data_IF_159703738286
#
_entry.id   IF_159703738286
#
_cell.length_a   1.000
_cell.length_b   1.000
_cell.length_c   1.000
_cell.angle_alpha   90.00
_cell.angle_beta   90.00
_cell.angle_gamma   90.00
#
_symmetry.space_group_name_H-M   'P 1'
#
loop_
_entity.id
_entity.type
_entity.pdbx_description
1 polymer ?
#
# COMPACT_ATOMS: atom_id res chain seq x y z
N UNK A 1 -28.92 -8.42 22.27
CA UNK A 1 -27.78 -8.16 21.84
C UNK A 1 -27.17 -7.81 20.95
N UNK A 2 -26.65 -6.45 20.50
CA UNK A 2 -26.44 -6.07 18.89
C UNK A 2 -25.41 -6.55 18.69
N UNK A 3 -24.53 -7.45 17.73
CA UNK A 3 -23.38 -7.94 17.50
C UNK A 3 -22.73 -6.34 17.51
N UNK A 4 -21.66 -6.27 17.86
CA UNK A 4 -20.40 -5.30 17.34
C UNK A 4 -20.41 -5.19 16.02
N UNK A 5 -20.72 -4.26 15.15
CA UNK A 5 -20.72 -3.89 13.78
C UNK A 5 -19.05 -4.46 13.66
N UNK A 6 -19.14 -5.94 12.13
CA UNK A 6 -17.29 -6.17 12.56
C UNK A 6 -17.04 -5.12 11.59
N UNK A 7 -17.38 -4.10 11.09
CA UNK A 7 -16.72 -3.18 10.16
C UNK A 7 -16.74 -1.74 10.83
N UNK A 8 -15.54 -1.39 11.24
CA UNK A 8 -15.26 0.50 11.63
C UNK A 8 -14.35 0.50 10.23
N UNK A 9 -14.68 1.77 10.40
CA UNK A 9 -14.29 3.08 8.92
C UNK A 9 -13.40 3.56 9.67
N UNK A 10 -12.13 3.99 9.45
CA UNK A 10 -11.11 4.27 10.32
C UNK A 10 -11.07 5.90 9.76
N UNK A 11 -10.68 6.55 10.41
CA UNK A 11 -10.33 8.56 9.65
C UNK A 11 -8.92 8.27 8.98
N UNK A 12 -9.16 9.10 8.21
CA UNK A 12 -7.76 9.36 7.44
C UNK A 12 -6.69 9.43 8.15
N UNK A 13 -6.65 10.42 8.81
CA UNK A 13 -5.29 10.56 9.86
C UNK A 13 -5.12 8.96 10.36
N UNK A 14 -5.91 8.33 10.64
CA UNK A 14 -5.84 7.33 11.58
C UNK A 14 -5.42 6.21 10.15
N UNK A 15 -5.90 6.29 8.70
CA UNK A 15 -4.95 5.49 7.85
C UNK A 15 -3.56 6.14 7.27
N UNK A 16 -3.14 7.35 7.84
CA UNK A 16 -2.05 7.83 7.26
C UNK A 16 -0.90 7.31 8.45
N UNK A 17 -1.81 7.41 9.50
CA UNK A 17 -0.26 6.67 11.32
C UNK A 17 -0.47 5.65 10.25
N UNK A 18 -1.32 4.94 10.01
CA UNK A 18 -0.63 3.29 9.95
C UNK A 18 0.34 3.05 8.54
N UNK A 19 -0.01 3.93 7.34
CA UNK A 19 0.86 4.01 6.80
C UNK A 19 2.64 4.56 7.00
N UNK A 20 2.40 5.54 7.71
CA UNK A 20 3.51 5.53 8.34
C UNK A 20 4.30 5.02 8.90
N UNK A 21 3.80 3.28 9.45
CA UNK A 21 3.88 2.66 10.62
C UNK A 21 4.67 1.59 9.97
N UNK A 22 3.94 1.25 8.49
CA UNK A 22 4.72 -0.05 8.05
C UNK A 22 5.64 0.47 6.55
N UNK A 23 6.48 -0.66 6.45
CA UNK A 23 7.35 -0.38 4.89
C UNK A 23 7.19 -0.78 3.98
N UNK A 24 6.11 -1.87 3.70
CA UNK A 24 5.57 -2.58 2.49
C UNK A 24 4.21 -2.53 2.41
N UNK A 25 3.72 -2.65 1.06
CA UNK A 25 2.43 -2.82 0.42
C UNK A 25 2.18 -3.84 -0.39
N UNK A 26 1.42 -3.58 -1.12
CA UNK A 26 1.29 -3.84 -2.83
C UNK A 26 0.37 -2.80 -3.58
N UNK A 27 1.14 -2.96 -4.77
CA UNK A 27 0.78 -2.39 -6.10
C UNK A 27 -0.08 -2.51 -6.69
N UNK A 28 -1.16 -2.46 -6.86
CA UNK A 28 -1.80 -2.93 -8.24
C UNK A 28 -2.03 -1.73 -9.50
N UNK A 29 -1.73 -2.59 -10.69
CA UNK A 29 -1.60 -1.29 -12.11
C UNK A 29 -1.81 -1.83 -12.80
N UNK A 30 -2.17 -1.33 -14.14
CA UNK A 30 -2.45 -1.91 -15.57
C UNK A 30 -0.99 -1.50 -16.21
N UNK A 31 -0.69 -2.54 -16.94
CA UNK A 31 0.23 -2.46 -18.14
C UNK A 31 -0.22 -2.94 -19.19
N UNK A 32 -0.06 -2.20 -20.47
CA UNK A 32 -1.38 -2.76 -21.57
C UNK A 32 -2.67 -3.23 -21.02
N UNK A 33 -2.90 -4.57 -21.43
CA UNK A 33 -4.28 -5.20 -20.63
C UNK A 33 -4.01 -6.11 -19.56
N UNK A 34 -2.80 -6.34 -19.37
CA UNK A 34 -2.76 -7.21 -18.04
C UNK A 34 -2.34 -5.99 -16.94
N UNK A 35 -3.53 -6.47 -15.80
CA UNK A 35 -3.46 -6.40 -14.46
C UNK A 35 -2.32 -7.24 -13.55
N UNK A 36 -1.60 -6.36 -12.95
CA UNK A 36 -0.14 -6.85 -12.32
C UNK A 36 -0.63 -6.53 -10.70
N UNK A 37 0.32 -7.37 -9.87
CA UNK A 37 0.02 -7.14 -8.29
C UNK A 37 1.69 -7.12 -7.94
N UNK A 38 2.25 -6.18 -7.42
CA UNK A 38 3.32 -6.37 -6.61
C UNK A 38 3.82 -6.05 -5.44
N UNK A 39 4.57 -6.26 -4.21
CA UNK A 39 5.02 -5.92 -3.12
C UNK A 39 6.03 -5.19 -3.50
N UNK A 40 5.57 -3.85 -3.05
CA UNK A 40 6.62 -2.92 -2.73
C UNK A 40 7.33 -2.32 -1.57
N UNK A 41 8.30 -1.91 -1.38
CA UNK A 41 8.87 -0.90 -0.24
C UNK A 41 8.51 0.62 -0.43
N UNK A 42 8.01 1.18 0.62
CA UNK A 42 7.68 2.58 0.09
C UNK A 42 7.58 3.47 1.31
N UNK A 43 7.58 4.63 1.47
CA UNK A 43 7.55 5.86 2.26
C UNK A 43 6.63 6.44 1.95
N UNK A 44 6.50 7.22 3.17
CA UNK A 44 5.09 8.47 3.09
C UNK A 44 5.88 9.71 3.22
N UNK A 45 6.27 10.47 1.77
CA UNK A 45 6.67 12.31 1.72
C UNK A 45 5.56 13.13 3.16
N UNK A 46 6.11 14.25 2.67
CA UNK A 46 5.46 15.49 3.63
C UNK A 46 4.28 15.85 3.13
N UNK A 47 4.03 15.47 1.62
CA UNK A 47 3.04 16.02 1.13
C UNK A 47 1.90 14.76 1.21
N UNK A 48 1.87 13.63 2.24
CA UNK A 48 1.00 12.37 1.55
C UNK A 48 0.77 11.80 0.60
N UNK A 49 2.10 11.63 0.13
CA UNK A 49 2.19 10.74 -0.98
C UNK A 49 3.03 9.33 -0.56
N UNK A 50 2.66 8.46 -1.20
CA UNK A 50 3.47 7.19 -1.44
C UNK A 50 4.47 7.19 -2.12
N UNK A 51 5.80 6.93 -2.23
CA UNK A 51 7.03 7.08 -2.71
C UNK A 51 7.87 5.40 -2.55
N UNK A 52 8.10 5.25 -3.57
CA UNK A 52 8.88 4.15 -3.99
C UNK A 52 10.22 3.89 -4.87
N UNK A 53 10.64 3.59 -4.74
CA UNK A 53 12.13 2.90 -6.22
C UNK A 53 11.80 1.54 -7.03
N UNK A 54 12.14 1.81 -8.08
CA UNK A 54 12.39 1.08 -9.01
C UNK A 54 13.60 1.06 -9.87
N UNK A 55 14.13 -0.47 -9.92
CA UNK A 55 15.36 -0.35 -11.16
C UNK A 55 14.76 0.07 -12.34
N UNK A 56 15.90 0.78 -13.11
CA UNK A 56 15.94 0.81 -14.28
C UNK A 56 15.73 -0.37 -15.16
N UNK A 57 14.48 0.03 -16.04
CA UNK A 57 14.05 -0.89 -17.11
C UNK A 57 13.38 -1.85 -16.05
N UNK A 58 13.03 -2.25 -14.98
CA UNK A 58 11.22 -2.53 -14.19
C UNK A 58 10.15 -2.16 -15.30
N UNK A 59 9.29 -3.28 -15.47
CA UNK A 59 8.21 -3.06 -15.77
C UNK A 59 7.45 -2.02 -14.93
N UNK A 60 7.31 -2.04 -13.89
CA UNK A 60 7.14 -0.81 -12.95
C UNK A 60 7.40 0.55 -13.53
N UNK A 61 8.38 1.23 -14.05
CA UNK A 61 8.77 2.16 -14.86
C UNK A 61 7.87 2.63 -15.84
N UNK A 62 7.25 1.78 -16.22
CA UNK A 62 6.32 1.73 -17.67
C UNK A 62 4.21 2.24 -16.68
N UNK A 63 4.83 2.72 -15.60
CA UNK A 63 3.61 3.03 -15.00
C UNK A 63 3.55 4.86 -15.10
N UNK A 64 5.05 4.93 -15.19
CA UNK A 64 5.25 6.52 -14.84
C UNK A 64 4.55 7.92 -15.86
N UNK A 65 3.43 7.64 -16.44
CA UNK A 65 2.54 8.09 -17.44
C UNK A 65 1.32 8.37 -16.94
N UNK A 66 0.89 8.85 -15.69
CA UNK A 66 -0.19 9.06 -14.77
C UNK A 66 -1.04 8.14 -14.88
N UNK A 67 -0.51 6.41 -14.90
CA UNK A 67 -1.48 5.31 -14.75
C UNK A 67 -2.23 5.51 -13.88
N UNK A 68 -3.60 4.98 -13.44
CA UNK A 68 -4.10 5.34 -12.58
C UNK A 68 -3.68 3.22 -11.76
N UNK A 69 -3.66 3.93 -10.18
CA UNK A 69 -2.93 2.69 -9.64
C UNK A 69 -3.90 2.57 -7.95
N UNK A 70 -3.93 1.43 -7.80
CA UNK A 70 -4.18 0.86 -6.42
C UNK A 70 -3.16 0.22 -5.52
N UNK A 71 -3.15 1.14 -4.31
CA UNK A 71 -2.22 0.73 -3.11
C UNK A 71 -2.59 0.02 -1.81
N UNK A 72 -2.54 -1.11 -1.43
CA UNK A 72 -2.53 -1.49 -0.43
C UNK A 72 -1.45 -1.84 0.69
N UNK A 73 -1.99 -1.32 1.81
CA UNK A 73 -1.17 -2.03 3.30
C UNK A 73 -2.80 -3.07 4.60
N UNK A 74 -2.01 -3.99 4.60
CA UNK A 74 -3.10 -4.47 5.99
C UNK A 74 -2.27 -5.07 7.06
N UNK A 75 -2.89 -5.56 7.78
CA UNK A 75 -2.22 -6.43 9.55
C UNK A 75 -3.16 -6.68 9.63
N UNK A 76 -3.16 -7.80 10.30
CA UNK A 76 -3.44 -8.62 10.87
C UNK A 76 -2.99 -9.34 12.26
N UNK A 77 -3.59 -9.14 13.04
CA UNK A 77 -3.78 -10.16 14.53
C UNK A 77 -4.54 -10.51 15.09
N UNK A 78 -4.76 -10.94 16.25
CA UNK A 78 -5.82 -12.46 16.53
C UNK A 78 -7.03 -12.08 16.22
N UNK A 79 -7.14 -11.08 16.77
CA UNK A 79 -8.35 -10.69 16.85
C UNK A 79 -9.08 -9.78 15.61
N UNK A 80 -8.38 -9.34 15.03
CA UNK A 80 -8.61 -7.90 14.24
C UNK A 80 -7.39 -7.73 12.87
N UNK A 81 -8.09 -7.09 11.61
CA UNK A 81 -7.54 -7.53 10.18
C UNK A 81 -8.13 -5.90 9.71
N UNK A 82 -6.88 -5.16 9.80
CA UNK A 82 -6.73 -3.72 9.77
C UNK A 82 -6.02 -3.66 7.98
N UNK A 83 -7.25 -2.66 7.10
CA UNK A 83 -6.97 -2.78 5.32
C UNK A 83 -6.64 -1.11 5.31
N UNK A 84 -5.83 -0.29 4.62
CA UNK A 84 -5.78 0.85 4.34
C UNK A 84 -5.41 0.47 2.59
N UNK A 85 -6.50 1.25 1.80
CA UNK A 85 -6.45 1.35 0.50
C UNK A 85 -6.24 2.50 0.36
N UNK A 86 -5.64 2.91 -1.21
CA UNK A 86 -5.04 4.13 -1.92
C UNK A 86 -5.65 3.91 -2.78
N UNK A 87 -6.43 4.68 -3.81
CA UNK A 87 -6.65 5.24 -5.32
C UNK A 87 -6.08 6.16 -5.67
N UNK A 88 -4.96 6.25 -6.94
CA UNK A 88 -4.31 7.27 -7.07
C UNK A 88 -3.22 6.86 -8.68
N UNK A 89 -2.55 7.98 -8.74
CA UNK A 89 -1.92 8.21 -10.39
C UNK A 89 -0.13 7.96 -9.64
N UNK A 90 0.17 6.99 -10.56
CA UNK A 90 1.59 6.96 -10.22
C UNK A 90 2.54 7.60 -11.17
N UNK A 91 3.51 8.45 -11.02
CA UNK A 91 4.48 9.29 -11.91
C UNK A 91 5.63 8.90 -11.45
N UNK A 92 6.97 9.14 -12.07
CA UNK A 92 8.09 8.97 -11.77
C UNK A 92 8.62 10.72 -11.56
N UNK A 93 9.53 10.76 -10.61
CA UNK A 93 9.64 12.16 -10.32
C UNK A 93 10.89 12.61 -11.07
N UNK A 94 10.91 14.18 -11.30
CA UNK A 94 11.64 14.73 -12.49
C UNK A 94 13.11 14.94 -11.37
N UNK A 95 13.98 15.00 -12.17
CA UNK A 95 15.54 15.07 -11.20
C UNK A 95 15.81 15.89 -10.07
N UNK A 96 15.15 17.23 -10.44
CA UNK A 96 14.96 18.53 -9.55
C UNK A 96 13.75 17.67 -7.96
N UNK A 97 13.12 17.02 -8.55
CA UNK A 97 11.87 16.76 -7.30
C UNK A 97 12.60 15.50 -6.45
N UNK A 98 13.89 14.84 -6.75
CA UNK A 98 14.51 13.61 -6.52
C UNK A 98 15.05 14.01 -4.75
N UNK A 99 15.96 15.12 -5.00
CA UNK A 99 16.41 15.71 -3.73
C UNK A 99 15.42 15.40 -2.19
N UNK A 100 14.46 15.95 -2.78
CA UNK A 100 13.01 15.71 -1.04
C UNK A 100 12.86 14.46 -0.74
N UNK A 101 13.49 13.42 -1.58
CA UNK A 101 13.41 12.13 -1.13
C UNK A 101 14.33 11.25 -0.20
N UNK A 102 15.26 11.73 -0.47
CA UNK A 102 17.07 11.35 -0.13
C UNK A 102 16.44 10.81 1.54
N UNK A 103 15.98 11.47 2.35
CA UNK A 103 15.86 11.73 3.72
C UNK A 103 14.67 10.60 3.64
N UNK A 104 13.84 9.73 3.46
CA UNK A 104 12.67 9.28 3.34
C UNK A 104 13.47 7.57 3.50
N UNK A 105 13.01 7.15 4.66
CA UNK A 105 13.22 5.87 5.06
C UNK A 105 12.96 4.56 3.93
N UNK A 106 13.42 5.15 2.25
CA UNK A 106 13.12 3.67 1.72
C UNK A 106 14.71 3.18 1.74
N UNK A 107 14.39 1.63 2.20
CA UNK A 107 15.84 0.85 2.15
C UNK A 107 15.45 -0.03 0.80
N UNK A 108 16.78 -0.21 0.08
CA UNK A 108 16.95 -0.49 -1.10
C UNK A 108 16.86 -2.24 -0.81
N UNK A 109 16.54 -3.01 -1.52
CA UNK A 109 15.80 -4.35 -1.00
C UNK A 109 17.20 -5.13 -2.52
N UNK A 110 17.15 -4.14 -3.40
CA UNK A 110 18.06 -4.95 -4.52
C UNK A 110 19.09 -3.84 -4.40
N UNK A 111 20.51 -4.34 -4.97
CA UNK A 111 21.73 -3.64 -4.64
C UNK A 111 21.75 -3.01 -6.38
N UNK A 112 21.00 -2.14 -6.39
CA UNK A 112 21.46 -1.87 -7.69
C UNK A 112 21.80 -0.17 -7.96
N UNK A 113 22.71 0.14 -8.83
CA UNK A 113 23.21 1.72 -8.33
C UNK A 113 22.60 2.21 -9.24
N UNK A 114 21.79 1.73 -10.10
CA UNK A 114 20.08 2.96 -11.00
C UNK A 114 18.79 2.87 -10.59
N UNK A 115 17.75 3.23 -9.57
CA UNK A 115 16.80 3.56 -10.04
C UNK A 115 16.17 4.93 -9.89
N UNK A 116 15.00 4.83 -10.23
CA UNK A 116 13.86 5.77 -10.78
C UNK A 116 12.98 5.67 -8.98
N UNK A 117 12.73 6.94 -8.97
CA UNK A 117 11.66 7.41 -7.71
C UNK A 117 10.16 7.53 -8.41
N UNK A 118 9.53 7.04 -7.65
CA UNK A 118 7.77 6.96 -8.08
C UNK A 118 7.08 7.13 -7.14
N UNK A 119 6.38 8.58 -7.25
CA UNK A 119 5.14 8.63 -6.62
C UNK A 119 3.85 8.13 -6.53
N UNK A 120 3.02 8.18 -5.42
CA UNK A 120 1.25 7.63 -6.03
C UNK A 120 0.88 9.18 -5.63
N UNK A 121 -0.22 10.09 -6.67
CA UNK A 121 -0.63 11.13 -6.18
C UNK A 121 -1.71 10.48 -5.91
N UNK A 122 -2.32 10.47 -4.89
CA UNK A 122 -3.70 10.34 -4.26
C UNK A 122 -4.64 11.25 -3.97
N UNK A 123 -5.19 10.28 -4.53
CA UNK A 123 -7.01 10.58 -5.17
C UNK A 123 -8.32 10.06 -4.04
N UNK A 124 -7.97 9.22 -3.72
CA UNK A 124 -8.70 8.51 -2.68
C UNK A 124 -7.95 7.47 -1.50
N UNK A 125 -8.10 7.93 0.11
CA UNK A 125 -7.72 6.74 0.76
C UNK A 125 -9.09 6.53 1.53
N UNK A 126 -8.89 5.07 1.50
CA UNK A 126 -9.91 4.29 2.58
C UNK A 126 -9.34 3.10 3.77
N UNK A 127 -9.97 3.39 4.69
CA UNK A 127 -9.25 1.94 5.84
C UNK A 127 -10.09 1.89 6.37
N UNK A 128 -10.12 0.36 6.56
CA UNK A 128 -11.14 -0.23 7.60
C UNK A 128 -10.83 -1.31 8.69
N UNK A 129 -11.29 -1.78 9.68
CA UNK A 129 -11.00 -2.41 10.38
C UNK A 129 -12.18 -3.36 10.80
N UNK A 130 -12.10 -4.66 10.70
CA UNK A 130 -12.51 -5.96 10.92
C UNK A 130 -12.11 -7.12 12.36
N UNK A 131 -13.31 -6.92 12.77
CA UNK A 131 -13.26 -8.11 13.75
C UNK A 131 -13.33 -9.23 13.25
N UNK A 132 -12.25 -10.00 13.55
CA UNK A 132 -12.25 -11.62 12.99
C UNK A 132 -12.75 -12.24 13.96
N UNK A 133 -14.13 -12.60 13.98
CA UNK A 133 -14.51 -13.78 14.40
C UNK A 133 -14.14 -14.99 13.80
N UNK A 134 -13.67 -15.96 14.28
CA UNK A 134 -13.01 -16.76 13.74
C UNK A 134 -13.99 -18.23 13.90
N UNK A 135 -15.45 -18.20 13.50
CA UNK A 135 -16.41 -19.70 13.78
C UNK A 135 -15.98 -20.54 13.38
N UNK A 136 -15.40 -20.88 12.63
CA UNK A 136 -14.58 -22.08 12.26
C UNK A 136 -13.24 -22.62 13.65
N UNK A 137 -12.74 -21.90 14.01
CA UNK A 137 -12.07 -22.27 15.22
C UNK A 137 -13.35 -23.27 16.28
N UNK A 138 -14.56 -23.18 16.95
CA UNK A 138 -15.48 -23.24 17.89
C UNK A 138 -15.59 -24.38 16.69
N UNK A 139 -16.11 -24.93 15.56
CA UNK A 139 -16.71 -25.64 14.70
C UNK A 139 -15.87 -26.83 15.01
N UNK A 140 -16.58 -28.15 15.60
CA UNK A 140 -16.05 -28.97 15.38
C UNK A 140 -16.49 -30.10 14.37
N UNK A 141 -15.88 -30.70 13.53
CA UNK A 141 -16.37 -31.55 12.63
C UNK A 141 -17.47 -32.80 13.40
N UNK A 142 -18.57 -33.02 12.80
CA UNK A 142 -19.51 -34.36 13.71
C UNK A 142 -18.91 -35.41 13.39
N UNK A 143 -17.98 -36.14 14.49
CA UNK A 143 -18.29 -37.75 14.52
C UNK A 143 -19.23 -38.39 14.94
N UNK A 144 -18.69 -39.30 13.31
CA UNK A 144 -20.00 -40.13 13.21
C UNK A 144 -19.75 -41.40 14.00
#
# INVERSE_FOLDING_TARGET
>A
MSDPSPVTTLTDDACWEMLHEQEFGRLAFHLADEVHLVPINYAVDADRRIVFRTAEGSKLLGLTMNADVAFEIDEFTEDEATRVVIRGRARQLEHHEEAETELLPLRPWVNTAKFNTIVIEVDEITGRRFGLTRPWLHMRPQED
#
